data_IF_317870728641
#
_entry.id   IF_317870728641
#
_cell.length_a   1.000
_cell.length_b   1.000
_cell.length_c   1.000
_cell.angle_alpha   90.00
_cell.angle_beta   90.00
_cell.angle_gamma   90.00
#
_symmetry.space_group_name_H-M   'P 1'
#
loop_
_entity.id
_entity.type
_entity.pdbx_description
1 polymer ?
#
# COMPACT_ATOMS: atom_id res chain seq x y z
N UNK A 1 -29.95 -7.21 -11.91
CA UNK A 1 -29.54 -5.42 -11.17
C UNK A 1 -28.49 -6.13 -10.83
N UNK A 2 -27.42 -4.41 -11.01
CA UNK A 2 -26.44 -4.41 -10.38
C UNK A 2 -26.13 -4.17 -9.25
N UNK A 3 -25.32 -4.99 -8.39
CA UNK A 3 -24.90 -4.19 -7.06
C UNK A 3 -23.69 -3.55 -7.20
N UNK A 4 -24.21 -1.97 -6.69
CA UNK A 4 -23.44 -0.64 -6.62
C UNK A 4 -22.59 -1.00 -5.24
N UNK A 5 -22.59 -2.27 -4.66
CA UNK A 5 -21.77 -1.75 -3.23
C UNK A 5 -20.89 -2.91 -3.51
N UNK A 6 -20.76 -3.38 -5.16
CA UNK A 6 -19.28 -4.69 -5.16
C UNK A 6 -18.38 -3.83 -5.52
N UNK A 7 -17.23 -3.92 -5.18
CA UNK A 7 -16.08 -3.40 -5.92
C UNK A 7 -15.33 -4.76 -6.90
N UNK A 8 -15.57 -4.45 -8.72
CA UNK A 8 -14.99 -5.14 -9.18
C UNK A 8 -13.95 -5.01 -9.53
N UNK A 9 -12.25 -5.43 -8.98
CA UNK A 9 -11.14 -5.75 -9.11
C UNK A 9 -10.51 -6.64 -9.90
N UNK A 10 -11.39 -6.88 -11.12
CA UNK A 10 -11.00 -7.32 -12.56
C UNK A 10 -11.06 -6.06 -13.28
N UNK A 11 -11.71 -5.13 -13.00
CA UNK A 11 -11.06 -3.55 -13.88
C UNK A 11 -10.43 -3.00 -13.32
N UNK A 12 -9.45 -3.34 -12.80
CA UNK A 12 -8.64 -2.84 -11.99
C UNK A 12 -6.95 -3.17 -12.61
N UNK A 13 -5.89 -2.67 -13.38
CA UNK A 13 -4.78 -2.84 -14.19
C UNK A 13 -3.98 -2.97 -13.06
N UNK A 14 -3.98 -4.33 -12.66
CA UNK A 14 -3.06 -5.32 -11.24
C UNK A 14 -1.65 -5.29 -11.92
N UNK A 15 -0.59 -4.47 -11.79
CA UNK A 15 1.30 -5.37 -11.43
C UNK A 15 1.15 -5.45 -10.03
N UNK A 16 2.38 -6.05 -10.73
CA UNK A 16 3.26 -6.95 -9.58
C UNK A 16 3.87 -5.76 -8.98
N UNK A 17 4.82 -5.72 -7.51
CA UNK A 17 5.46 -5.05 -7.11
C UNK A 17 7.03 -5.74 -7.12
N UNK A 18 7.84 -5.37 -7.41
CA UNK A 18 8.95 -6.29 -7.97
C UNK A 18 9.77 -6.22 -6.56
N UNK A 19 9.96 -7.84 -6.02
CA UNK A 19 10.80 -7.90 -5.13
C UNK A 19 9.89 -8.17 -3.52
N UNK A 20 8.46 -7.69 -3.65
CA UNK A 20 7.91 -8.17 -2.78
C UNK A 20 6.56 -9.36 -2.76
N UNK A 21 6.57 -10.04 -2.41
CA UNK A 21 5.59 -11.21 -2.11
C UNK A 21 4.26 -10.69 -1.98
N UNK A 22 3.52 -11.07 -2.65
CA UNK A 22 1.58 -11.34 -1.87
C UNK A 22 1.48 -9.61 -1.94
N UNK A 23 2.14 -9.13 -2.96
CA UNK A 23 1.38 -7.14 -3.14
C UNK A 23 1.30 -7.40 -4.93
N UNK A 24 0.17 -6.88 -5.23
CA UNK A 24 -0.07 -6.20 -6.02
C UNK A 24 -0.72 -4.76 -6.43
N UNK A 25 -0.52 -3.89 -7.25
CA UNK A 25 -0.86 -2.74 -7.49
C UNK A 25 -1.40 -1.99 -8.51
N UNK A 26 -2.08 -0.88 -8.28
CA UNK A 26 -2.22 -0.54 -9.12
C UNK A 26 -2.43 0.99 -9.01
N UNK A 27 -1.23 2.14 -9.59
CA UNK A 27 -1.34 3.42 -9.85
C UNK A 27 -2.83 4.42 -10.17
N UNK A 28 -3.23 4.85 -9.84
CA UNK A 28 -4.40 5.74 -10.32
C UNK A 28 -4.07 6.77 -10.89
N UNK A 29 -3.56 7.70 -10.29
CA UNK A 29 -3.39 8.64 -10.41
C UNK A 29 -1.54 9.19 -9.88
N UNK A 30 -1.31 10.33 -10.68
CA UNK A 30 0.21 11.03 -9.91
C UNK A 30 -0.27 12.39 -10.51
N UNK A 31 -0.33 12.94 -9.01
CA UNK A 31 -0.35 14.71 -9.43
C UNK A 31 1.01 15.36 -8.68
N UNK A 32 1.62 15.72 -10.28
CA UNK A 32 3.06 16.06 -9.89
C UNK A 32 2.71 17.38 -9.28
N UNK A 33 2.12 18.36 -9.17
CA UNK A 33 2.39 19.19 -8.39
C UNK A 33 1.86 19.52 -7.17
N UNK A 34 0.92 18.87 -6.70
CA UNK A 34 0.57 18.30 -5.24
C UNK A 34 1.24 17.27 -4.68
N UNK A 35 1.69 16.44 -5.19
CA UNK A 35 3.00 15.56 -4.67
C UNK A 35 1.94 14.63 -4.37
N UNK A 36 0.86 14.00 -5.36
CA UNK A 36 0.11 12.75 -4.62
C UNK A 36 -0.04 11.60 -5.43
N UNK A 37 -0.09 10.87 -4.93
CA UNK A 37 0.33 9.51 -5.64
C UNK A 37 -0.93 8.65 -4.91
N UNK A 38 -2.00 8.63 -5.91
CA UNK A 38 -3.08 7.62 -5.44
C UNK A 38 -3.34 6.28 -5.71
N UNK A 39 -2.71 5.28 -5.16
CA UNK A 39 -2.63 3.93 -5.73
C UNK A 39 -3.41 3.23 -4.83
N UNK A 40 -4.14 1.48 -5.79
CA UNK A 40 -4.65 0.59 -5.05
C UNK A 40 -3.35 -0.30 -4.62
N UNK A 41 -3.67 -0.49 -3.53
CA UNK A 41 -2.71 -2.59 -3.05
C UNK A 41 -3.63 -3.21 -3.06
N UNK A 42 -3.35 -4.24 -3.01
CA UNK A 42 -4.03 -5.48 -3.16
C UNK A 42 -3.11 -6.47 -2.62
N UNK A 43 -3.36 -7.41 -0.97
CA UNK A 43 -2.42 -7.98 -0.20
C UNK A 43 -2.99 -9.47 -0.29
N UNK A 44 -2.52 -10.57 -0.27
CA UNK A 44 -2.92 -11.85 -0.36
C UNK A 44 -3.51 -12.22 1.06
N UNK A 45 -4.37 -12.70 1.22
CA UNK A 45 -5.42 -13.63 1.65
C UNK A 45 -4.37 -13.95 3.23
N UNK A 46 -4.77 -14.51 4.08
CA UNK A 46 -3.44 -15.03 5.54
C UNK A 46 -2.40 -14.83 5.15
N UNK A 47 -1.69 -14.00 4.08
CA UNK A 47 -0.09 -13.74 4.03
C UNK A 47 0.09 -12.62 4.54
N UNK A 48 1.48 -12.40 4.73
CA UNK A 48 1.97 -11.15 5.43
C UNK A 48 2.95 -10.64 4.57
N UNK A 49 3.23 -9.10 4.06
CA UNK A 49 3.61 -8.43 3.55
C UNK A 49 5.09 -8.44 4.13
N UNK A 50 6.02 -8.35 2.97
CA UNK A 50 7.55 -7.81 3.68
C UNK A 50 7.35 -6.52 4.81
N UNK A 51 8.52 -6.49 6.14
CA UNK A 51 8.95 -5.97 7.24
C UNK A 51 8.96 -4.37 6.18
N UNK A 52 7.77 -3.07 6.09
CA UNK A 52 8.54 -2.11 5.97
C UNK A 52 7.59 -0.49 6.56
N UNK A 53 8.29 0.07 6.29
CA UNK A 53 7.67 1.50 7.13
C UNK A 53 7.41 2.59 6.26
N UNK A 54 6.11 3.42 6.16
CA UNK A 54 5.72 4.63 5.53
C UNK A 54 6.76 5.66 6.16
N UNK A 55 7.24 6.38 4.85
CA UNK A 55 8.25 7.40 5.13
C UNK A 55 7.52 8.86 4.82
N UNK A 56 6.59 8.75 4.55
CA UNK A 56 5.52 10.41 3.70
C UNK A 56 4.37 10.02 4.75
N UNK A 57 3.69 11.25 4.83
CA UNK A 57 2.52 11.00 5.01
C UNK A 57 1.13 10.53 4.14
N UNK A 58 0.44 9.59 4.18
CA UNK A 58 -0.68 8.47 3.90
C UNK A 58 -1.98 8.44 4.37
N UNK A 59 -2.85 8.61 3.87
CA UNK A 59 -4.37 8.28 4.03
C UNK A 59 -4.84 6.74 3.29
N UNK A 60 -5.23 6.03 4.02
CA UNK A 60 -5.86 4.76 3.12
C UNK A 60 -7.20 4.85 3.67
N UNK A 61 -8.17 4.13 2.51
CA UNK A 61 -9.22 3.14 2.46
C UNK A 61 -9.64 2.17 1.86
N UNK A 62 -10.18 0.99 3.34
CA UNK A 62 -9.85 -0.13 3.06
C UNK A 62 -11.34 -0.65 2.06
N UNK A 63 -11.05 -1.16 0.33
CA UNK A 63 -12.35 -1.11 -0.48
C UNK A 63 -12.91 -1.92 -0.47
N UNK A 64 -12.11 -3.37 -0.03
CA UNK A 64 -12.71 -4.77 -0.17
C UNK A 64 -11.86 -5.65 1.04
N UNK A 65 -12.18 -6.51 1.60
CA UNK A 65 -11.81 -7.39 2.47
C UNK A 65 -11.29 -7.31 3.86
N UNK A 66 -10.10 -7.59 4.43
CA UNK A 66 -9.93 -6.31 5.95
C UNK A 66 -8.62 -6.72 6.19
N UNK A 67 -8.45 -5.19 6.53
CA UNK A 67 -7.04 -5.13 6.83
C UNK A 67 -6.20 -5.33 7.86
N UNK A 68 -5.20 -5.95 7.78
CA UNK A 68 -4.32 -6.68 9.22
C UNK A 68 -3.47 -6.16 8.96
N UNK A 69 -3.11 -5.25 10.11
CA UNK A 69 -1.87 -4.91 10.36
C UNK A 69 -1.05 -5.89 11.45
N UNK A 70 0.20 -5.70 11.51
CA UNK A 70 1.33 -7.02 11.98
C UNK A 70 2.44 -6.32 12.64
N UNK A 71 3.34 -6.68 14.25
CA UNK A 71 4.42 -5.90 14.31
C UNK A 71 5.61 -6.45 13.31
N UNK A 72 6.59 -5.83 13.89
CA UNK A 72 7.63 -6.75 13.00
C UNK A 72 8.40 -8.02 13.17
N UNK A 73 7.54 -8.56 14.39
CA UNK A 73 7.53 -10.04 14.93
C UNK A 73 6.39 -10.89 14.06
N UNK A 74 5.24 -10.10 13.53
CA UNK A 74 4.09 -11.10 12.83
C UNK A 74 3.43 -11.52 13.50
N UNK A 75 3.22 -10.20 15.02
CA UNK A 75 2.29 -10.31 16.05
C UNK A 75 0.60 -9.67 15.48
N UNK A 76 -0.37 -9.69 15.48
CA UNK A 76 -1.75 -9.00 14.80
C UNK A 76 -1.76 -8.07 15.94
N UNK A 77 -1.36 -6.70 15.29
CA UNK A 77 -1.69 -5.79 15.71
C UNK A 77 -3.02 -4.81 15.59
N UNK A 78 -3.57 -4.40 14.39
CA UNK A 78 -4.80 -4.29 14.05
C UNK A 78 -5.26 -4.55 13.00
N UNK A 79 -6.74 -4.50 12.86
CA UNK A 79 -7.69 -5.07 12.29
C UNK A 79 -8.37 -3.64 11.86
N UNK A 80 -8.47 -3.53 10.04
CA UNK A 80 -9.62 -2.40 9.59
C UNK A 80 -10.74 -2.82 8.93
N UNK A 81 -11.49 -3.09 9.17
CA UNK A 81 -12.55 -3.56 8.44
C UNK A 81 -12.89 -2.70 7.09
N UNK A 82 -13.38 -3.41 6.12
CA UNK A 82 -13.89 -2.39 4.91
C UNK A 82 -14.53 -1.27 5.19
N UNK A 83 -14.26 -0.20 4.62
CA UNK A 83 -14.52 1.26 4.71
C UNK A 83 -13.98 1.76 5.83
N UNK A 84 -13.19 1.22 6.60
CA UNK A 84 -12.05 2.05 7.53
C UNK A 84 -11.35 3.07 6.61
N UNK A 85 -11.01 4.05 7.12
CA UNK A 85 -10.77 5.26 6.74
C UNK A 85 -9.23 5.67 7.77
N UNK A 86 -8.19 6.29 7.55
CA UNK A 86 -7.04 6.59 8.28
C UNK A 86 -6.33 7.55 7.71
N UNK A 87 -6.37 8.58 8.60
CA UNK A 87 -4.92 9.87 7.52
C UNK A 87 -4.02 9.19 8.95
N UNK A 88 -3.14 9.14 8.12
CA UNK A 88 -1.47 8.71 9.01
C UNK A 88 -0.59 9.68 8.83
N UNK A 89 0.07 9.94 9.86
CA UNK A 89 1.76 10.76 9.36
C UNK A 89 2.73 9.20 9.72
N UNK A 90 3.99 9.97 8.89
CA UNK A 90 5.13 8.26 8.82
C UNK A 90 5.40 7.85 9.33
N UNK A 91 5.46 6.51 9.68
CA UNK A 91 5.58 5.05 10.71
C UNK A 91 6.71 5.97 11.74
N UNK A 92 6.61 5.64 13.00
CA UNK A 92 7.48 5.61 13.57
C UNK A 92 8.55 3.94 13.97
N UNK A 93 7.60 3.27 13.84
CA UNK A 93 8.25 1.92 13.24
C UNK A 93 7.39 0.92 12.48
N UNK A 94 8.33 0.16 11.97
CA UNK A 94 8.27 -0.65 10.53
C UNK A 94 6.65 -1.63 11.16
N UNK A 95 6.12 -2.12 10.16
CA UNK A 95 5.16 -3.37 10.59
C UNK A 95 5.25 -4.03 8.97
N UNK A 96 4.34 -5.05 9.31
CA UNK A 96 3.74 -5.90 8.40
C UNK A 96 2.27 -5.81 8.19
N UNK A 97 1.59 -6.18 6.64
CA UNK A 97 0.64 -6.16 6.46
C UNK A 97 -0.20 -7.15 5.48
N UNK A 98 -1.41 -7.67 5.66
CA UNK A 98 -2.09 -8.86 5.08
C UNK A 98 -3.45 -8.44 4.81
N UNK A 99 -3.73 -9.72 4.12
CA UNK A 99 -5.87 -9.75 4.55
C UNK A 99 -6.15 -10.98 5.17
N UNK A 100 -7.07 -10.35 5.07
CA UNK A 100 -7.66 -11.64 6.38
C UNK A 100 -8.25 -12.95 5.38
N UNK A 101 -9.49 -13.51 5.45
CA UNK A 101 -9.98 -14.81 5.30
C UNK A 101 -9.76 -14.75 3.45
N UNK A 102 -10.22 -13.23 2.80
CA UNK A 102 -9.78 -12.73 1.50
C UNK A 102 -8.87 -11.66 0.69
N UNK A 103 -8.51 -11.35 0.37
CA UNK A 103 -7.28 -10.51 -0.50
C UNK A 103 -8.24 -9.13 0.07
N UNK A 104 -7.31 -8.28 0.58
CA UNK A 104 -7.63 -7.41 0.88
C UNK A 104 -7.18 -6.08 -0.37
N UNK A 105 -8.33 -4.94 -0.30
CA UNK A 105 -7.45 -3.81 -1.90
C UNK A 105 -7.68 -2.80 -0.77
N UNK A 106 -7.14 -1.91 -0.41
CA UNK A 106 -6.77 -0.91 -0.31
C UNK A 106 -6.80 0.27 -0.86
N UNK A 107 -7.06 1.65 -0.93
CA UNK A 107 -6.56 2.87 -1.94
C UNK A 107 -5.55 3.73 -0.40
N UNK A 108 -4.69 3.83 -0.99
CA UNK A 108 -3.44 4.54 -0.52
C UNK A 108 -3.47 5.99 -0.87
N UNK A 109 -3.32 7.52 -0.51
CA UNK A 109 -3.13 8.09 -1.19
C UNK A 109 -1.84 8.78 -0.24
N UNK A 110 -0.79 8.75 -1.21
CA UNK A 110 0.56 8.94 -0.64
C UNK A 110 0.88 10.39 -0.93
N UNK A 111 1.34 10.87 0.06
CA UNK A 111 1.72 12.38 0.04
C UNK A 111 2.94 12.92 0.30
N UNK A 112 3.97 12.34 0.09
CA UNK A 112 5.55 13.09 0.06
C UNK A 112 6.08 14.46 -0.57
N UNK A 113 6.87 15.43 0.37
CA UNK A 113 7.06 16.68 0.15
C UNK A 113 7.61 16.86 -1.24
N UNK A 114 8.58 15.66 -1.61
CA UNK A 114 9.28 16.58 -2.96
C UNK A 114 9.75 14.87 -3.60
N UNK A 115 10.44 14.71 -4.88
CA UNK A 115 10.46 13.37 -5.73
C UNK A 115 10.83 12.86 -5.04
N UNK A 116 12.31 13.06 -4.55
CA UNK A 116 13.44 12.16 -3.89
C UNK A 116 13.58 11.44 -2.98
N UNK A 117 12.88 12.05 -1.97
CA UNK A 117 12.52 11.45 -0.73
C UNK A 117 11.86 10.02 -0.56
N UNK A 118 12.24 9.17 0.20
CA UNK A 118 11.54 7.90 0.48
C UNK A 118 10.11 8.05 0.78
N UNK A 119 9.22 7.59 -0.42
CA UNK A 119 7.51 7.66 0.35
C UNK A 119 7.72 6.46 1.14
N UNK A 120 8.13 5.26 1.00
CA UNK A 120 8.00 4.14 2.09
C UNK A 120 9.47 2.85 2.03
N UNK A 121 10.08 2.57 3.36
CA UNK A 121 11.20 1.94 3.45
C UNK A 121 10.85 0.36 3.06
N UNK A 122 11.64 -0.73 2.59
CA UNK A 122 11.56 -1.96 2.92
C UNK A 122 12.96 -2.30 3.85
N UNK A 123 12.57 -3.26 4.72
CA UNK A 123 13.54 -3.36 5.64
C UNK A 123 13.99 -4.71 5.78
N UNK A 124 14.86 -5.58 6.29
CA UNK A 124 15.45 -6.92 6.06
C UNK A 124 15.06 -6.98 7.16
N UNK A 125 15.90 -8.55 7.42
CA UNK A 125 15.14 -9.24 8.93
C UNK A 125 15.86 -8.43 10.60
N UNK A 126 17.12 -7.63 9.97
CA UNK A 126 17.65 -6.51 11.06
C UNK A 126 17.15 -5.23 11.22
N UNK A 127 15.92 -5.13 10.50
CA UNK A 127 15.38 -4.13 10.27
C UNK A 127 16.00 -2.66 10.01
N UNK A 128 17.50 -3.19 8.30
CA UNK A 128 17.97 -2.49 7.66
C UNK A 128 17.56 -2.17 6.41
N UNK A 129 17.28 -1.04 6.32
CA UNK A 129 17.10 -0.71 4.81
C UNK A 129 17.11 -1.54 3.64
N UNK A 130 16.45 -2.60 2.80
CA UNK A 130 17.01 -3.23 1.78
C UNK A 130 17.16 -2.08 0.41
N UNK A 131 15.83 -1.72 -0.14
CA UNK A 131 15.20 -0.92 -0.85
C UNK A 131 14.31 0.37 -0.22
N UNK A 132 14.12 1.58 -1.39
CA UNK A 132 13.14 2.82 -1.24
C UNK A 132 11.98 2.84 -1.91
N UNK A 133 11.32 3.18 -2.09
CA UNK A 133 10.00 3.90 -3.37
C UNK A 133 10.21 5.40 -2.79
N UNK A 134 10.28 6.10 -4.23
CA UNK A 134 9.99 7.35 -4.09
C UNK A 134 8.69 7.91 -5.11
N UNK A 135 8.82 9.05 -5.00
CA UNK A 135 7.92 10.11 -5.99
C UNK A 135 7.57 9.69 -7.53
N UNK A 136 9.16 9.95 -7.34
CA UNK A 136 10.15 9.82 -8.79
C UNK A 136 9.85 8.55 -9.72
N UNK A 137 9.84 7.33 -8.40
CA UNK A 137 9.70 5.91 -8.70
C UNK A 137 8.33 5.50 -9.31
N UNK A 138 7.46 5.64 -8.37
CA UNK A 138 6.06 5.96 -8.85
C UNK A 138 5.42 5.96 -10.03
N UNK A 139 5.92 7.33 -10.24
CA UNK A 139 5.59 8.33 -11.19
C UNK A 139 6.19 7.55 -12.45
N UNK A 140 6.97 6.94 -12.74
CA UNK A 140 7.75 6.13 -13.72
C UNK A 140 7.36 4.65 -14.27
N UNK A 141 6.89 4.16 -12.92
CA UNK A 141 6.04 3.45 -12.83
C UNK A 141 4.51 3.32 -13.31
N UNK A 142 3.69 4.27 -13.08
CA UNK A 142 2.75 4.87 -13.74
C UNK A 142 2.96 5.36 -15.27
N UNK A 143 4.02 5.79 -15.74
CA UNK A 143 4.07 6.07 -17.00
C UNK A 143 4.39 4.94 -17.96
N UNK A 144 5.01 3.94 -17.28
CA UNK A 144 5.44 2.49 -17.81
C UNK A 144 4.05 1.82 -18.19
N UNK A 145 2.84 1.89 -17.62
CA UNK A 145 1.61 1.00 -17.25
C UNK A 145 0.88 2.03 -18.19
N UNK A 146 1.12 3.00 -18.57
CA UNK A 146 -0.35 4.12 -20.01
C UNK A 146 -0.16 3.25 -20.95
#
# INVERSE_FOLDING_TARGET
>A
MTDLNSFDEKKVNWQELPGVDHTWLSILNVDDNAKVVDVLFKFSANEQIVLHRHTANFNTFVVKGEHRIYNPEGELKEIRPIGTYKASLPDIEPHREGGGDEDVIILFSLRPYNNTDPIYEILDGNHEVESTMTFDDLKEMYEAAA
#
